data_IF_419834533720
#
_entry.id   IF_419834533720
#
_cell.length_a   1.000
_cell.length_b   1.000
_cell.length_c   1.000
_cell.angle_alpha   90.00
_cell.angle_beta   90.00
_cell.angle_gamma   90.00
#
_symmetry.space_group_name_H-M   'P 1'
#
loop_
_entity.id
_entity.type
_entity.pdbx_description
1 polymer ?
#
# COMPACT_ATOMS: atom_id res chain seq x y z
N UNK A 1 -16.84 10.57 4.05
CA UNK A 1 -17.86 11.24 3.25
C UNK A 1 -18.63 10.50 2.25
N UNK A 2 -18.18 9.47 1.78
CA UNK A 2 -18.77 8.62 0.28
C UNK A 2 -19.84 7.50 0.75
N UNK A 3 -19.45 7.07 1.77
CA UNK A 3 -19.91 5.69 2.88
C UNK A 3 -20.89 5.71 3.72
N UNK A 4 -21.05 7.16 4.36
CA UNK A 4 -21.88 7.31 5.80
C UNK A 4 -21.87 6.08 6.69
N UNK A 5 -20.27 5.53 6.97
CA UNK A 5 -20.13 4.11 7.58
C UNK A 5 -20.22 5.36 8.94
N UNK A 6 -20.44 4.60 10.57
CA UNK A 6 -20.41 5.03 11.49
C UNK A 6 -18.72 4.44 12.03
N UNK A 7 -17.69 5.50 11.86
CA UNK A 7 -16.35 5.33 11.91
C UNK A 7 -16.02 5.89 13.53
N UNK A 8 -15.42 5.03 14.13
CA UNK A 8 -15.40 5.06 15.78
C UNK A 8 -14.10 6.25 15.29
N UNK A 9 -14.64 7.08 16.63
CA UNK A 9 -13.23 8.18 17.35
C UNK A 9 -12.24 7.21 17.62
N UNK A 10 -12.25 6.11 17.93
CA UNK A 10 -10.77 5.49 18.64
C UNK A 10 -10.27 5.00 16.62
N UNK A 11 -11.05 4.78 15.96
CA UNK A 11 -10.19 4.08 14.38
C UNK A 11 -9.25 5.46 14.02
N UNK A 12 -10.02 6.66 14.08
CA UNK A 12 -9.35 7.68 13.77
C UNK A 12 -7.99 8.23 14.19
N UNK A 13 -7.90 8.09 15.87
CA UNK A 13 -6.73 8.24 16.67
C UNK A 13 -5.90 7.62 16.03
N UNK A 14 -5.54 5.92 15.59
CA UNK A 14 -5.24 5.06 15.48
C UNK A 14 -4.56 5.27 14.06
N UNK A 15 -5.53 5.43 13.50
CA UNK A 15 -4.92 5.93 11.76
C UNK A 15 -4.20 7.13 11.68
N UNK A 16 -4.25 8.27 12.89
CA UNK A 16 -3.33 9.08 12.55
C UNK A 16 -2.09 8.56 13.36
N UNK A 17 -2.04 7.49 14.27
CA UNK A 17 -0.94 7.76 15.50
C UNK A 17 -0.02 6.17 14.05
N UNK A 18 -0.73 5.11 13.70
CA UNK A 18 0.06 4.80 12.74
C UNK A 18 0.20 5.42 11.09
N UNK A 19 -0.27 6.21 10.93
CA UNK A 19 0.55 7.28 10.22
C UNK A 19 1.54 8.13 10.30
N UNK A 20 1.31 8.55 11.75
CA UNK A 20 2.80 9.24 12.24
C UNK A 20 4.07 7.97 12.22
N UNK A 21 3.67 6.91 12.76
CA UNK A 21 4.80 5.71 12.75
C UNK A 21 5.38 5.20 11.31
N UNK A 22 4.41 5.28 10.13
CA UNK A 22 4.91 5.04 8.84
C UNK A 22 5.75 6.18 7.96
N UNK A 23 5.28 7.65 8.62
CA UNK A 23 6.07 8.61 8.22
C UNK A 23 7.78 8.71 8.99
N UNK A 24 7.85 7.84 10.50
CA UNK A 24 9.07 7.95 11.12
C UNK A 24 9.80 6.88 10.38
N UNK A 25 9.00 5.69 10.07
CA UNK A 25 9.74 4.54 9.47
C UNK A 25 10.39 5.06 7.82
N UNK A 26 9.76 5.66 7.43
CA UNK A 26 10.65 6.42 5.57
C UNK A 26 11.49 7.14 6.39
N UNK A 27 12.02 8.00 7.13
CA UNK A 27 12.90 8.06 7.74
C UNK A 27 13.42 9.54 7.24
N UNK A 28 12.39 10.59 6.77
CA UNK A 28 12.47 11.68 6.01
C UNK A 28 13.17 12.79 6.25
N UNK A 29 14.24 12.24 7.51
CA UNK A 29 15.58 13.27 7.89
C UNK A 29 17.12 12.99 7.78
N UNK A 30 16.89 11.48 7.51
CA UNK A 30 17.86 11.12 6.25
C UNK A 30 17.93 10.90 5.05
N UNK A 31 17.33 11.36 4.20
CA UNK A 31 17.47 11.82 2.63
C UNK A 31 17.44 13.19 2.32
N UNK A 32 17.37 13.85 3.55
CA UNK A 32 17.07 15.49 2.95
C UNK A 32 18.40 16.07 1.74
N UNK A 33 18.41 15.64 0.95
CA UNK A 33 19.58 16.09 -0.36
C UNK A 33 18.34 16.62 -1.34
N UNK A 34 18.54 17.57 -1.43
CA UNK A 34 18.74 18.92 -2.48
C UNK A 34 18.18 18.25 -3.73
N UNK A 35 16.84 17.98 -4.40
CA UNK A 35 16.41 18.58 -5.64
C UNK A 35 15.13 19.20 -5.92
N UNK A 36 15.47 20.39 -7.14
CA UNK A 36 14.10 21.13 -7.09
C UNK A 36 12.85 20.69 -7.85
N UNK A 37 13.24 18.79 -7.98
CA UNK A 37 11.72 18.01 -8.70
C UNK A 37 11.20 17.22 -7.43
N UNK A 38 12.18 17.58 -6.38
CA UNK A 38 11.08 16.58 -5.40
C UNK A 38 10.12 16.85 -4.70
N UNK A 39 9.90 18.19 -4.44
CA UNK A 39 8.35 19.03 -4.59
C UNK A 39 7.51 18.58 -5.40
N UNK A 40 7.99 18.27 -6.78
CA UNK A 40 7.22 17.71 -8.03
C UNK A 40 6.40 16.13 -7.88
N UNK A 41 7.65 15.47 -7.32
CA UNK A 41 7.89 14.21 -7.06
C UNK A 41 6.73 13.90 -5.62
N UNK A 42 6.15 14.81 -4.83
CA UNK A 42 6.03 14.53 -3.96
C UNK A 42 4.67 15.15 -3.85
N UNK A 43 4.37 16.26 -4.66
CA UNK A 43 3.06 16.18 -5.16
C UNK A 43 2.15 15.02 -6.39
N UNK A 44 2.87 14.94 -6.91
CA UNK A 44 2.87 13.76 -7.90
C UNK A 44 1.91 12.34 -7.30
N UNK A 45 3.04 11.99 -5.96
CA UNK A 45 3.13 10.83 -5.27
C UNK A 45 1.89 10.92 -4.45
N UNK A 46 1.48 12.34 -4.07
CA UNK A 46 0.56 12.42 -3.02
C UNK A 46 -0.92 12.10 -3.84
N UNK A 47 -0.65 13.11 -5.31
CA UNK A 47 -2.30 12.57 -5.87
C UNK A 47 -2.31 11.28 -6.39
N UNK A 48 -1.65 10.65 -6.31
CA UNK A 48 -1.01 9.58 -7.22
C UNK A 48 -2.16 8.43 -5.98
N UNK A 49 -1.48 8.28 -4.88
CA UNK A 49 -2.13 7.79 -3.29
C UNK A 49 -3.53 8.33 -3.35
N UNK A 50 -4.02 9.68 -3.42
CA UNK A 50 -5.48 10.18 -3.11
C UNK A 50 -6.40 9.38 -4.43
N UNK A 51 -5.92 9.49 -5.80
CA UNK A 51 -6.82 8.64 -6.47
C UNK A 51 -6.75 7.15 -6.72
N UNK A 52 -5.64 6.40 -5.80
CA UNK A 52 -5.68 4.89 -5.71
C UNK A 52 -6.85 4.93 -4.48
N UNK A 53 -6.66 6.04 -3.19
CA UNK A 53 -7.78 5.85 -2.07
C UNK A 53 -8.98 5.95 -2.57
N UNK A 54 -9.49 6.96 -3.78
CA UNK A 54 -10.85 6.76 -4.31
C UNK A 54 -11.41 5.57 -5.40
N UNK A 55 -10.06 5.23 -6.14
CA UNK A 55 -10.31 4.07 -6.77
C UNK A 55 -10.75 2.27 -6.05
N UNK A 56 -9.98 2.58 -4.35
CA UNK A 56 -10.95 0.88 -3.96
C UNK A 56 -11.72 1.88 -3.31
N UNK A 57 -12.27 3.04 -3.12
CA UNK A 57 -13.90 3.23 -1.75
C UNK A 57 -14.43 2.72 -3.53
N UNK A 58 -14.17 3.37 -4.09
CA UNK A 58 -15.65 2.75 -5.78
C UNK A 58 -16.02 1.27 -5.93
N UNK A 59 -14.07 0.53 -5.84
CA UNK A 59 -14.52 -0.73 -6.11
C UNK A 59 -15.47 -1.29 -4.89
N UNK A 60 -15.20 -0.40 -3.61
CA UNK A 60 -15.79 -1.08 -2.30
C UNK A 60 -17.76 -0.56 -2.93
N UNK A 61 -17.94 0.88 -2.87
CA UNK A 61 -19.54 0.98 -3.41
C UNK A 61 -20.03 0.05 -4.65
N UNK A 62 -19.74 -0.68 -5.60
CA UNK A 62 -19.96 -1.90 -6.28
C UNK A 62 -19.61 -3.26 -6.16
N UNK A 63 -19.26 -3.25 -4.78
CA UNK A 63 -19.53 -4.76 -3.75
C UNK A 63 -20.50 -5.01 -3.66
N UNK A 64 -20.61 -6.58 -4.01
CA UNK A 64 -22.05 -7.01 -4.01
C UNK A 64 -23.18 -6.85 -5.28
N UNK A 65 -22.77 -6.48 -6.40
CA UNK A 65 -23.62 -6.24 -7.50
C UNK A 65 -22.54 -7.21 -8.73
N UNK A 66 -21.54 -7.38 -8.86
CA UNK A 66 -20.50 -7.43 -9.81
C UNK A 66 -19.70 -9.18 -9.23
N UNK A 67 -18.94 -9.80 -9.66
CA UNK A 67 -18.21 -11.08 -9.14
C UNK A 67 -16.92 -10.13 -9.30
N UNK A 68 -16.23 -10.66 -8.01
CA UNK A 68 -14.91 -10.44 -7.23
C UNK A 68 -13.60 -10.15 -8.40
N UNK A 69 -13.86 -10.90 -9.08
CA UNK A 69 -12.97 -10.90 -10.46
C UNK A 69 -12.93 -9.88 -11.36
N UNK A 70 -13.73 -9.05 -12.00
CA UNK A 70 -14.25 -8.10 -12.38
C UNK A 70 -13.28 -6.77 -12.72
N UNK A 71 -13.03 -6.76 -11.18
CA UNK A 71 -12.35 -5.35 -10.68
C UNK A 71 -10.88 -5.57 -10.88
N UNK A 72 -10.39 -6.50 -10.41
CA UNK A 72 -8.60 -6.50 -10.58
C UNK A 72 -8.32 -6.86 -12.45
N UNK A 73 -9.41 -7.39 -12.90
CA UNK A 73 -9.12 -7.71 -14.29
C UNK A 73 -9.21 -6.46 -15.64
N UNK A 74 -10.29 -5.37 -14.91
CA UNK A 74 -10.11 -4.16 -15.27
C UNK A 74 -8.92 -3.55 -15.11
N UNK A 75 -8.28 -3.80 -13.68
CA UNK A 75 -7.08 -3.09 -13.04
C UNK A 75 -5.89 -3.47 -13.99
N UNK A 76 -5.50 -4.84 -14.35
CA UNK A 76 -4.67 -5.45 -14.76
C UNK A 76 -4.85 -4.79 -16.81
N UNK A 77 -5.95 -4.59 -17.09
CA UNK A 77 -5.75 -3.98 -18.26
C UNK A 77 -5.07 -2.32 -18.51
N UNK A 78 -6.01 -1.99 -17.86
CA UNK A 78 -5.52 0.05 -17.07
C UNK A 78 -4.08 -0.07 -17.12
N UNK A 79 -3.57 -1.17 -16.36
CA UNK A 79 -1.93 -1.18 -15.71
C UNK A 79 -0.94 -1.70 -17.40
N UNK A 80 -1.40 -2.67 -18.22
CA UNK A 80 -0.86 -2.87 -19.27
C UNK A 80 -1.17 -1.51 -20.33
N UNK A 81 -1.76 -1.03 -20.55
CA UNK A 81 -2.07 0.41 -21.22
C UNK A 81 -1.34 1.40 -20.99
N UNK A 82 -1.21 1.42 -19.43
CA UNK A 82 -0.37 2.70 -18.93
C UNK A 82 0.75 2.14 -18.95
N UNK A 83 1.52 0.92 -18.30
CA UNK A 83 2.85 0.44 -18.85
C UNK A 83 3.22 0.65 -20.37
N UNK A 84 2.29 0.69 -21.23
CA UNK A 84 2.80 0.24 -22.02
C UNK A 84 3.33 1.94 -22.80
N UNK A 85 2.41 2.80 -22.56
CA UNK A 85 2.20 4.33 -22.58
C UNK A 85 3.51 5.08 -22.40
N UNK A 86 3.86 4.19 -20.59
CA UNK A 86 5.07 5.08 -19.85
C UNK A 86 6.72 4.03 -20.56
N UNK A 87 6.63 2.99 -21.10
CA UNK A 87 7.93 2.68 -21.82
C UNK A 87 7.77 3.18 -23.11
N UNK A 88 6.93 3.55 -24.12
CA UNK A 88 6.99 3.82 -25.52
C UNK A 88 7.74 5.83 -24.91
N UNK A 89 6.84 6.29 -23.99
CA UNK A 89 7.73 7.69 -23.33
C UNK A 89 9.07 7.92 -23.21
N UNK A 90 8.88 6.59 -22.36
CA UNK A 90 10.80 6.54 -21.78
C UNK A 90 12.03 6.00 -22.65
N UNK A 91 11.00 5.44 -24.11
CA UNK A 91 11.73 4.67 -24.89
C UNK A 91 12.48 5.35 -26.13
N UNK A 92 12.26 7.10 -25.65
CA UNK A 92 12.71 8.28 -26.25
C UNK A 92 14.32 8.52 -26.01
N UNK A 93 14.60 8.13 -25.01
CA UNK A 93 15.80 8.49 -24.34
C UNK A 93 16.94 7.51 -24.01
N UNK A 94 16.37 6.04 -24.33
CA UNK A 94 17.35 4.69 -23.17
C UNK A 94 17.43 3.80 -24.18
N UNK A 95 18.59 3.04 -24.58
CA UNK A 95 18.42 2.26 -25.53
C UNK A 95 18.30 0.61 -24.17
N UNK A 96 17.54 0.11 -23.72
CA UNK A 96 16.97 -1.08 -22.86
C UNK A 96 17.94 -2.23 -24.05
N UNK A 97 19.29 -2.33 -23.30
CA UNK A 97 20.53 -4.06 -23.54
C UNK A 97 19.95 -4.32 -22.14
N UNK A 98 18.16 -4.88 -22.11
CA UNK A 98 18.23 -5.92 -20.61
C UNK A 98 18.31 -7.47 -21.32
N UNK A 99 19.56 -8.42 -21.10
CA UNK A 99 19.97 -9.52 -21.48
C UNK A 99 18.97 -10.30 -20.27
N UNK A 100 17.75 -10.72 -20.49
CA UNK A 100 17.10 -11.17 -19.49
C UNK A 100 17.47 -12.98 -19.26
N UNK A 101 17.64 -13.56 -17.82
CA UNK A 101 18.24 -15.01 -18.00
C UNK A 101 16.74 -15.47 -17.53
N UNK A 102 16.76 -16.90 -17.82
CA UNK A 102 15.63 -17.33 -17.72
C UNK A 102 15.59 -17.58 -16.21
N UNK A 103 15.95 -17.27 -15.54
CA UNK A 103 16.02 -17.66 -13.65
C UNK A 103 14.86 -15.93 -13.62
N UNK A 104 15.25 -14.51 -14.29
CA UNK A 104 15.09 -13.69 -13.56
C UNK A 104 13.68 -13.71 -14.60
N UNK A 105 12.87 -14.22 -15.57
CA UNK A 105 11.70 -14.40 -15.95
C UNK A 105 10.91 -15.49 -15.04
N UNK A 106 11.29 -16.62 -14.38
CA UNK A 106 10.63 -17.40 -13.74
C UNK A 106 10.45 -16.37 -11.81
N UNK A 107 11.44 -15.29 -11.68
CA UNK A 107 10.99 -14.43 -10.68
C UNK A 107 10.10 -13.82 -10.83
N UNK A 108 10.03 -13.06 -12.16
CA UNK A 108 9.17 -12.16 -12.38
C UNK A 108 7.57 -12.82 -12.25
N UNK A 109 7.52 -13.89 -12.91
CA UNK A 109 6.45 -14.71 -13.05
C UNK A 109 5.79 -15.30 -11.67
N UNK A 110 6.85 -15.29 -10.62
CA UNK A 110 6.15 -16.35 -9.38
C UNK A 110 5.78 -14.68 -8.60
N UNK A 111 6.70 -13.63 -8.92
CA UNK A 111 5.69 -12.09 -8.26
C UNK A 111 4.81 -11.91 -8.52
N UNK A 112 4.51 -11.80 -10.18
CA UNK A 112 3.48 -11.51 -11.06
C UNK A 112 2.27 -12.44 -10.50
N UNK A 113 2.72 -13.82 -10.09
CA UNK A 113 1.27 -14.66 -9.74
C UNK A 113 1.10 -14.67 -8.33
N UNK A 114 1.91 -14.10 -7.36
CA UNK A 114 1.32 -13.84 -5.73
C UNK A 114 1.46 -12.39 -5.78
N UNK A 115 1.36 -11.26 -6.86
CA UNK A 115 0.93 -9.62 -6.63
C UNK A 115 -0.57 -10.23 -7.14
N UNK A 116 -0.88 -10.70 -7.96
CA UNK A 116 -2.11 -10.99 -8.88
C UNK A 116 -3.26 -11.70 -7.51
N UNK A 117 -2.94 -12.93 -7.26
CA UNK A 117 -3.66 -13.28 -5.68
C UNK A 117 -4.05 -12.79 -4.86
N UNK A 118 -2.61 -11.35 -4.34
CA UNK A 118 -2.60 -10.38 -3.51
C UNK A 118 -3.86 -9.48 -3.87
N UNK A 119 -4.15 -9.50 -5.13
CA UNK A 119 -4.63 -8.22 -5.12
C UNK A 119 -6.26 -8.54 -5.60
N UNK A 120 -6.68 -9.51 -5.82
CA UNK A 120 -7.78 -10.30 -5.66
C UNK A 120 -8.30 -10.49 -4.06
N UNK A 121 -7.65 -11.36 -3.29
CA UNK A 121 -8.01 -11.05 -1.78
C UNK A 121 -8.01 -9.44 -1.31
N UNK A 122 -7.22 -8.54 -1.34
CA UNK A 122 -7.16 -7.19 -1.23
C UNK A 122 -9.07 -6.78 -2.00
N UNK A 123 -9.23 -7.10 -3.19
CA UNK A 123 -10.73 -6.77 -3.54
C UNK A 123 -12.47 -7.43 -2.84
N UNK A 124 -11.55 -8.83 -2.36
CA UNK A 124 -12.65 -9.30 -1.56
C UNK A 124 -12.82 -8.28 -0.16
N UNK A 125 -11.38 -8.17 0.16
CA UNK A 125 -11.45 -7.43 1.54
C UNK A 125 -12.16 -6.24 1.62
N UNK A 126 -11.82 -5.32 0.57
CA UNK A 126 -13.01 -4.44 0.80
C UNK A 126 -14.56 -4.49 0.45
N UNK A 127 -14.90 -5.48 -0.33
CA UNK A 127 -15.79 -5.97 -0.36
C UNK A 127 -16.73 -6.84 0.61
N UNK A 128 -16.27 -7.19 1.42
CA UNK A 128 -16.95 -8.15 2.48
C UNK A 128 -16.42 -7.23 3.65
N UNK A 129 -15.52 -6.09 4.23
CA UNK A 129 -15.55 -5.38 5.54
C UNK A 129 -15.20 -3.88 5.02
N UNK A 130 -15.56 -3.51 6.50
CA UNK A 130 -15.70 -1.86 6.61
C UNK A 130 -14.16 -1.21 5.81
N UNK A 131 -14.06 -0.41 5.06
CA UNK A 131 -12.84 0.36 4.74
C UNK A 131 -11.42 0.76 5.62
N UNK A 132 -12.28 1.18 6.90
CA UNK A 132 -12.02 1.51 7.98
C UNK A 132 -11.01 0.22 8.83
N UNK A 133 -11.47 -1.52 8.92
CA UNK A 133 -10.78 -2.29 9.18
C UNK A 133 -9.87 -2.77 8.00
N UNK A 134 -9.86 -2.54 7.15
CA UNK A 134 -9.26 -2.88 5.86
C UNK A 134 -7.99 -2.07 5.98
N UNK A 135 -7.73 -0.69 6.40
CA UNK A 135 -6.44 0.27 6.62
C UNK A 135 -5.98 -0.23 7.62
N UNK A 136 -6.29 -0.82 9.14
CA UNK A 136 -5.50 -1.20 10.02
C UNK A 136 -4.78 -2.23 9.46
N UNK A 137 -5.19 -3.21 8.60
CA UNK A 137 -4.56 -4.44 8.39
C UNK A 137 -3.75 -3.83 7.01
N UNK A 138 -3.46 -2.85 6.40
CA UNK A 138 -2.56 -1.93 5.77
C UNK A 138 -1.33 -1.64 6.41
N UNK A 139 -1.54 -1.29 7.51
CA UNK A 139 -0.29 -0.38 8.48
C UNK A 139 0.09 -1.91 9.22
N UNK A 140 -0.71 -3.01 9.42
CA UNK A 140 -0.44 -4.86 10.03
C UNK A 140 0.83 -4.74 9.01
N UNK A 141 0.42 -4.75 7.49
CA UNK A 141 0.99 -5.17 6.50
C UNK A 141 2.51 -4.59 6.25
N UNK A 142 2.66 -2.69 6.59
CA UNK A 142 3.50 -2.27 6.60
C UNK A 142 4.76 -2.75 7.66
N UNK A 143 3.88 -2.68 8.42
CA UNK A 143 5.51 -3.42 9.94
C UNK A 143 5.96 -5.39 9.27
N UNK A 144 5.17 -5.97 9.30
CA UNK A 144 5.31 -6.85 8.33
C UNK A 144 6.12 -6.98 7.63
N UNK A 145 6.31 -5.89 6.58
CA UNK A 145 7.37 -5.71 5.55
C UNK A 145 8.98 -5.32 6.17
N UNK A 146 8.82 -4.41 6.99
CA UNK A 146 9.64 -3.60 7.84
C UNK A 146 10.30 -5.09 8.63
N UNK A 147 9.79 -5.81 8.91
CA UNK A 147 10.11 -7.25 9.52
C UNK A 147 11.17 -8.12 8.80
N UNK A 148 10.40 -8.03 7.27
CA UNK A 148 10.72 -9.08 6.67
C UNK A 148 11.81 -8.40 5.93
N UNK A 149 11.82 -7.36 5.73
CA UNK A 149 13.56 -6.20 5.57
C UNK A 149 14.67 -6.38 6.57
N UNK A 150 14.22 -6.59 7.49
CA UNK A 150 15.38 -6.51 8.86
C UNK A 150 15.76 -8.05 8.74
N UNK A 151 15.02 -9.20 9.28
CA UNK A 151 15.39 -10.36 8.93
C UNK A 151 15.83 -11.20 7.81
N UNK A 152 15.27 -10.73 6.83
CA UNK A 152 16.19 -11.00 5.25
C UNK A 152 16.89 -10.33 4.57
N UNK A 153 16.94 -9.10 4.24
CA UNK A 153 18.14 -8.13 3.49
C UNK A 153 19.19 -7.80 4.93
N UNK A 154 18.72 -7.85 6.32
CA UNK A 154 19.65 -7.61 7.13
C UNK A 154 20.02 -6.14 7.26
N UNK A 155 19.21 -5.22 6.69
CA UNK A 155 19.30 -3.71 6.68
C UNK A 155 19.40 -3.18 7.81
N UNK A 156 21.06 -2.44 7.87
CA UNK A 156 20.75 -1.89 9.44
C UNK A 156 20.44 -0.38 9.39
N UNK A 157 19.17 -0.63 10.09
CA UNK A 157 17.91 0.33 10.25
C UNK A 157 18.41 1.39 11.59
N UNK A 158 18.46 2.45 11.30
CA UNK A 158 18.70 3.59 12.54
C UNK A 158 17.42 3.69 13.48
N UNK A 159 17.90 4.12 14.70
CA UNK A 159 17.15 4.13 15.95
C UNK A 159 15.94 4.93 16.32
N UNK A 160 15.90 5.73 14.81
CA UNK A 160 14.41 6.57 14.25
C UNK A 160 13.06 5.66 13.78
N UNK A 161 13.77 4.56 12.31
CA UNK A 161 12.95 3.66 12.34
C UNK A 161 12.36 2.49 13.14
N UNK A 162 13.06 1.86 13.94
CA UNK A 162 12.98 1.14 15.04
C UNK A 162 12.14 1.79 15.92
N UNK A 163 11.98 2.93 16.01
CA UNK A 163 11.03 3.52 17.15
C UNK A 163 10.20 4.12 16.71
N UNK A 164 10.16 4.19 15.10
CA UNK A 164 8.26 3.84 14.03
C UNK A 164 7.85 2.78 13.91
N UNK A 165 8.77 1.53 13.93
CA UNK A 165 8.27 0.21 13.87
C UNK A 165 7.66 0.24 15.16
N UNK A 166 8.58 0.34 16.43
CA UNK A 166 7.45 0.00 17.73
C UNK A 166 6.42 0.77 18.19
N UNK A 167 6.06 1.93 17.39
CA UNK A 167 5.04 2.87 17.81
C UNK A 167 3.74 2.21 16.84
N UNK A 168 4.17 1.85 15.29
CA UNK A 168 2.84 1.31 14.55
C UNK A 168 2.28 -0.21 15.49
N UNK A 169 3.33 -0.86 15.88
CA UNK A 169 2.79 -2.19 16.87
C UNK A 169 1.89 -1.99 17.53
N UNK A 170 2.39 -1.15 18.39
CA UNK A 170 1.99 -0.87 19.47
C UNK A 170 0.55 -0.28 19.04
N UNK A 171 0.22 0.77 18.38
CA UNK A 171 -1.18 1.56 17.74
C UNK A 171 -2.19 -0.21 17.15
N UNK A 172 -1.28 -0.79 16.75
CA UNK A 172 -2.33 -1.47 15.13
C UNK A 172 -2.46 -3.04 16.22
N UNK A 173 -1.30 -3.36 17.69
CA UNK A 173 -2.02 -4.29 18.57
C UNK A 173 -3.13 -3.65 19.33
N UNK A 174 -3.13 -2.30 19.76
CA UNK A 174 -4.05 -1.31 20.70
C UNK A 174 -5.68 -1.61 20.26
N UNK A 175 -5.52 -1.48 18.39
CA UNK A 175 -6.71 -1.25 17.80
C UNK A 175 -7.57 -3.20 17.58
N UNK A 176 -6.23 -3.74 17.35
CA UNK A 176 -6.63 -5.13 17.50
C UNK A 176 -7.30 -5.51 18.96
N UNK A 177 -6.87 -5.38 19.75
CA UNK A 177 -7.54 -5.66 21.37
C UNK A 177 -8.50 -5.07 21.47
N UNK A 178 -8.84 -3.73 21.47
CA UNK A 178 -10.37 -2.81 21.32
C UNK A 178 -11.52 -3.24 20.59
N UNK A 179 -10.61 -4.12 19.13
CA UNK A 179 -11.93 -4.44 18.38
C UNK A 179 -12.32 -6.33 19.07
N UNK A 180 -11.21 -6.49 19.70
CA UNK A 180 -11.69 -7.91 19.83
C UNK A 180 -12.45 -7.66 21.58
N UNK A 181 -12.32 -6.50 22.42
CA UNK A 181 -13.13 -6.27 23.62
C UNK A 181 -14.34 -5.67 23.56
N UNK A 182 -14.74 -6.10 22.00
CA UNK A 182 -16.50 -5.81 21.84
C UNK A 182 -16.50 -4.30 21.95
N UNK A 183 -15.62 -2.69 21.74
CA UNK A 183 -16.34 -1.97 21.46
C UNK A 183 -17.27 -1.96 20.05
N UNK A 184 -18.60 -1.68 20.76
CA UNK A 184 -19.29 -1.92 19.68
C UNK A 184 -19.72 -0.34 18.74
N UNK A 185 -19.40 -0.09 18.03
CA UNK A 185 -19.97 1.15 16.85
C UNK A 185 -20.97 1.84 17.23
#
# INVERSE_FOLDING_TARGET
>A
MFLQEPTSKLDIFSLSLGFVGIVLINNPFAEQGQGSNELAGILISSIGGLCSSIGWIVIRKMGGKLHFTVAPFYFSIGCTVTGVLFFLIDAQGTTYNVRYNWADILMILVVSMSSFLGQLMQALAYEYEKAAKVAVFYYFQIFLVFMYDLFIFKTSFGYIEILGAALTISCNFCVALLKFLGYKD
#
